data_IF_577876928555
#
_entry.id   IF_577876928555
#
_cell.length_a   1.000
_cell.length_b   1.000
_cell.length_c   1.000
_cell.angle_alpha   90.00
_cell.angle_beta   90.00
_cell.angle_gamma   90.00
#
_symmetry.space_group_name_H-M   'P 1'
#
loop_
_entity.id
_entity.type
_entity.pdbx_description
1 polymer ?
#
# COMPACT_ATOMS: atom_id res chain seq x y z
N UNK A 1 -42.34 -13.53 -7.79
CA UNK A 1 -41.05 -13.41 -8.41
C UNK A 1 -40.60 -12.09 -8.21
N UNK A 2 -39.19 -12.11 -7.20
CA UNK A 2 -38.60 -11.06 -7.12
C UNK A 2 -37.78 -10.34 -7.90
N UNK A 3 -38.40 -9.18 -8.54
CA UNK A 3 -38.18 -7.72 -9.29
C UNK A 3 -36.32 -8.42 -9.33
N UNK A 4 -35.41 -8.66 -10.30
CA UNK A 4 -34.07 -8.47 -10.07
C UNK A 4 -34.13 -6.68 -9.91
N UNK A 5 -33.34 -5.92 -8.98
CA UNK A 5 -33.12 -4.61 -9.22
C UNK A 5 -31.79 -4.52 -9.93
N UNK A 6 -31.86 -3.62 -10.82
CA UNK A 6 -30.44 -3.25 -11.76
C UNK A 6 -29.92 -2.19 -10.90
N UNK A 7 -28.18 -2.62 -10.79
CA UNK A 7 -27.33 -1.30 -9.66
C UNK A 7 -27.01 -0.58 -10.60
N UNK A 8 -27.45 0.81 -9.87
CA UNK A 8 -26.88 2.12 -10.66
C UNK A 8 -25.72 2.54 -10.07
N UNK A 9 -25.02 2.98 -11.05
CA UNK A 9 -23.06 3.43 -10.87
C UNK A 9 -24.52 5.32 -10.43
N UNK A 10 -22.80 5.26 -9.46
CA UNK A 10 -23.04 7.27 -8.86
C UNK A 10 -23.27 8.06 -10.49
N UNK A 11 -22.62 7.77 -11.51
CA UNK A 11 -22.75 8.98 -12.51
C UNK A 11 -24.76 8.44 -12.95
N UNK A 12 -25.06 7.86 -13.11
CA UNK A 12 -26.28 7.29 -13.40
C UNK A 12 -27.39 8.06 -12.47
N UNK A 13 -27.05 7.67 -11.15
CA UNK A 13 -27.39 8.69 -10.26
C UNK A 13 -27.61 10.42 -10.18
N UNK A 14 -26.48 10.59 -10.56
CA UNK A 14 -26.39 11.66 -10.74
C UNK A 14 -27.19 12.68 -12.23
N UNK A 15 -27.03 11.61 -13.10
CA UNK A 15 -28.15 12.36 -13.98
C UNK A 15 -29.74 12.20 -14.15
N UNK A 16 -30.10 11.49 -13.11
CA UNK A 16 -31.35 11.14 -12.49
C UNK A 16 -31.35 12.20 -11.60
N UNK A 17 -30.87 12.87 -10.79
CA UNK A 17 -30.94 13.99 -9.93
C UNK A 17 -30.92 15.05 -10.95
N UNK A 18 -29.90 15.20 -11.87
CA UNK A 18 -29.95 16.25 -12.76
C UNK A 18 -31.46 16.51 -13.49
N UNK A 19 -31.75 16.09 -14.01
CA UNK A 19 -33.03 15.35 -14.96
C UNK A 19 -34.38 15.61 -13.97
N UNK A 20 -33.98 15.07 -12.81
CA UNK A 20 -35.73 15.86 -11.81
C UNK A 20 -35.54 16.82 -11.26
N UNK A 21 -34.51 17.69 -10.87
CA UNK A 21 -33.86 19.29 -10.75
C UNK A 21 -34.43 19.82 -12.21
N UNK A 22 -34.55 19.91 -13.33
CA UNK A 22 -34.78 20.38 -14.31
C UNK A 22 -36.09 20.26 -14.62
N UNK A 23 -36.71 19.06 -14.28
CA UNK A 23 -38.68 18.63 -14.32
C UNK A 23 -38.95 19.11 -12.59
N UNK A 24 -38.77 20.07 -12.12
CA UNK A 24 -38.97 20.69 -10.87
C UNK A 24 -40.65 20.59 -10.31
N UNK A 25 -41.52 20.98 -11.55
CA UNK A 25 -42.74 20.91 -11.40
C UNK A 25 -43.56 19.56 -11.91
N UNK A 26 -42.66 18.89 -12.67
CA UNK A 26 -43.08 17.36 -13.09
C UNK A 26 -44.00 16.36 -11.80
N UNK A 27 -44.59 15.62 -11.81
CA UNK A 27 -45.23 14.58 -11.02
C UNK A 27 -43.48 13.60 -11.11
N UNK A 28 -43.69 13.23 -9.73
CA UNK A 28 -42.38 12.29 -9.47
C UNK A 28 -42.62 10.33 -10.36
N UNK A 29 -44.06 10.54 -10.56
CA UNK A 29 -44.60 9.08 -11.18
C UNK A 29 -44.53 9.28 -12.44
N UNK A 30 -44.01 10.51 -13.26
CA UNK A 30 -43.91 11.04 -14.83
C UNK A 30 -42.31 10.65 -14.55
N UNK A 31 -41.68 11.45 -14.29
CA UNK A 31 -39.91 11.56 -14.04
C UNK A 31 -39.50 9.86 -14.02
N UNK A 32 -40.43 8.94 -12.84
CA UNK A 32 -39.66 7.71 -12.55
C UNK A 32 -39.98 6.71 -13.57
N UNK A 33 -41.43 7.00 -14.53
CA UNK A 33 -41.54 6.62 -15.67
C UNK A 33 -40.84 6.97 -17.07
N UNK A 34 -39.96 7.89 -16.92
CA UNK A 34 -39.54 8.59 -18.29
C UNK A 34 -38.16 7.83 -18.36
N UNK A 35 -37.46 8.07 -16.47
CA UNK A 35 -36.43 7.59 -16.43
C UNK A 35 -36.03 5.68 -16.45
N UNK A 36 -37.61 4.61 -16.49
CA UNK A 36 -37.63 3.54 -16.52
C UNK A 36 -37.07 2.94 -15.10
N UNK A 37 -37.23 3.93 -14.16
CA UNK A 37 -37.48 3.53 -12.80
C UNK A 37 -38.06 3.21 -11.92
N UNK A 38 -38.13 2.58 -10.42
CA UNK A 38 -39.09 2.96 -9.52
C UNK A 38 -39.23 3.63 -8.87
N UNK A 39 -40.56 4.32 -8.48
CA UNK A 39 -40.46 5.64 -7.66
C UNK A 39 -39.89 6.19 -6.15
N UNK A 40 -39.78 4.32 -6.00
CA UNK A 40 -39.31 4.48 -4.46
C UNK A 40 -37.59 4.34 -4.65
N UNK A 41 -37.58 4.02 -5.95
CA UNK A 41 -35.72 4.16 -5.96
C UNK A 41 -35.70 5.53 -6.33
N UNK A 42 -36.08 6.15 -7.04
CA UNK A 42 -36.00 7.89 -7.20
C UNK A 42 -36.66 8.83 -5.89
N UNK A 43 -37.38 8.33 -4.99
CA UNK A 43 -37.09 8.87 -3.84
C UNK A 43 -36.02 8.71 -2.92
N UNK A 44 -35.53 7.65 -2.81
CA UNK A 44 -34.61 6.56 -1.81
C UNK A 44 -33.21 8.21 -2.90
N UNK A 45 -32.81 7.91 -3.94
CA UNK A 45 -31.94 8.59 -4.50
C UNK A 45 -31.71 10.43 -4.28
N UNK A 46 -32.92 10.80 -4.21
CA UNK A 46 -33.51 12.11 -4.35
C UNK A 46 -33.08 12.15 -2.75
N UNK A 47 -33.24 11.58 -1.66
CA UNK A 47 -33.48 11.95 -0.47
C UNK A 47 -31.43 11.51 -0.16
N UNK A 48 -30.85 11.01 -0.73
CA UNK A 48 -29.46 10.95 -0.63
C UNK A 48 -28.90 11.32 -1.51
N UNK A 49 -28.91 12.43 -2.25
CA UNK A 49 -28.29 13.00 -3.31
C UNK A 49 -26.94 14.15 -2.91
N UNK A 50 -26.94 14.50 -1.51
CA UNK A 50 -26.03 15.20 -1.28
C UNK A 50 -24.89 13.98 -0.59
N UNK A 51 -25.07 12.82 -0.24
CA UNK A 51 -24.15 11.90 -0.22
C UNK A 51 -23.64 11.20 -1.46
N UNK A 52 -24.45 11.08 -2.56
CA UNK A 52 -24.05 11.00 -3.90
C UNK A 52 -22.85 11.88 -4.66
N UNK A 53 -23.21 12.75 -4.30
CA UNK A 53 -22.85 14.09 -5.22
C UNK A 53 -21.03 14.10 -3.99
N UNK A 54 -20.53 13.66 -2.74
CA UNK A 54 -19.70 14.08 -2.05
C UNK A 54 -18.89 12.31 -2.43
N UNK A 55 -19.81 11.84 -2.37
CA UNK A 55 -19.01 10.13 -2.82
C UNK A 55 -18.75 10.29 -4.58
N UNK A 56 -19.32 10.52 -5.33
CA UNK A 56 -19.17 10.53 -6.90
C UNK A 56 -17.05 11.68 -6.77
N UNK A 57 -17.45 12.83 -6.36
CA UNK A 57 -15.97 13.87 -5.77
C UNK A 57 -15.04 12.69 -5.58
N UNK A 58 -15.50 11.76 -4.45
CA UNK A 58 -14.73 11.04 -3.68
C UNK A 58 -13.84 9.92 -4.75
N UNK A 59 -14.96 8.95 -5.35
CA UNK A 59 -14.62 7.42 -5.93
C UNK A 59 -14.86 7.49 -7.46
N UNK A 60 -15.75 8.81 -7.89
CA UNK A 60 -15.47 9.06 -9.14
C UNK A 60 -16.96 8.47 -9.88
N UNK A 61 -17.36 8.28 -11.15
CA UNK A 61 -18.63 8.12 -11.49
C UNK A 61 -18.88 6.89 -11.95
N UNK A 62 -17.72 5.56 -11.68
CA UNK A 62 -18.45 4.16 -11.96
C UNK A 62 -18.68 3.23 -11.09
N UNK A 63 -17.96 4.01 -9.92
CA UNK A 63 -18.30 3.17 -8.45
C UNK A 63 -19.98 3.14 -8.32
N UNK A 64 -20.35 2.12 -7.91
CA UNK A 64 -21.95 1.45 -7.48
C UNK A 64 -22.65 1.54 -6.47
N UNK A 65 -21.38 1.12 -5.22
CA UNK A 65 -21.51 1.64 -4.05
C UNK A 65 -20.74 2.48 -3.74
N UNK A 66 -20.46 3.41 -2.17
CA UNK A 66 -18.88 3.62 -1.43
C UNK A 66 -18.78 1.95 -1.27
N UNK A 67 -17.58 1.83 -1.32
CA UNK A 67 -17.03 0.59 -0.46
C UNK A 67 -16.60 0.80 0.40
N UNK A 68 -17.04 0.86 1.58
CA UNK A 68 -15.67 0.78 3.03
C UNK A 68 -15.05 0.13 2.82
N UNK A 69 -13.97 0.55 2.75
CA UNK A 69 -12.33 -0.49 2.95
C UNK A 69 -12.23 -0.70 4.10
N UNK A 70 -12.00 -2.38 4.32
CA UNK A 70 -11.39 -2.42 5.90
C UNK A 70 -10.16 -2.24 6.52
N UNK A 71 -9.66 -1.20 5.45
CA UNK A 71 -8.64 -0.46 5.83
C UNK A 71 -8.34 0.31 5.24
N UNK A 72 -9.32 1.47 5.80
CA UNK A 72 -9.59 3.05 5.18
C UNK A 72 -8.62 4.14 6.12
N UNK A 73 -8.07 3.57 7.13
CA UNK A 73 -6.51 4.30 7.78
C UNK A 73 -5.52 3.97 7.08
N UNK A 74 -5.83 2.71 6.70
CA UNK A 74 -4.34 2.69 6.03
C UNK A 74 -4.47 2.92 4.58
N UNK A 75 -5.03 3.17 3.78
CA UNK A 75 -5.30 4.30 2.75
C UNK A 75 -5.03 4.79 2.39
N UNK A 76 -5.74 5.88 3.66
CA UNK A 76 -4.87 7.58 3.91
C UNK A 76 -3.95 7.60 4.36
N UNK A 77 -3.76 6.85 4.80
CA UNK A 77 -1.99 7.12 5.24
C UNK A 77 -0.92 6.62 4.24
N UNK A 78 -1.05 5.74 3.20
CA UNK A 78 -0.52 5.43 1.76
C UNK A 78 -0.64 7.00 1.31
N UNK A 79 -1.99 7.48 1.04
CA UNK A 79 -2.22 8.37 0.24
C UNK A 79 -1.20 9.72 0.53
N UNK A 80 -1.29 9.82 1.67
CA UNK A 80 -0.89 11.05 2.88
C UNK A 80 0.56 11.31 2.31
N UNK A 81 1.00 9.69 2.84
CA UNK A 81 2.67 9.64 2.78
C UNK A 81 3.33 9.96 0.82
N UNK A 82 2.73 9.52 -0.25
CA UNK A 82 2.31 9.29 -1.98
C UNK A 82 2.50 10.61 -1.79
N UNK A 83 2.29 11.75 -1.12
CA UNK A 83 1.36 13.29 -1.32
C UNK A 83 2.73 14.11 -0.62
N UNK A 84 2.99 13.48 0.13
CA UNK A 84 4.04 13.75 1.08
C UNK A 84 5.04 13.89 0.06
N UNK A 85 5.69 13.07 -0.94
CA UNK A 85 7.10 13.43 -1.51
C UNK A 85 7.01 14.54 -2.42
N UNK A 86 7.35 15.40 -2.03
CA UNK A 86 7.35 16.58 -3.42
C UNK A 86 8.11 16.18 -4.43
N UNK A 87 7.06 16.01 -5.57
CA UNK A 87 7.49 16.05 -6.80
C UNK A 87 8.76 16.93 -7.28
N UNK A 88 9.02 17.59 -6.66
CA UNK A 88 10.52 18.86 -7.04
C UNK A 88 11.74 18.58 -6.82
N UNK A 89 12.19 18.33 -7.71
CA UNK A 89 13.90 17.59 -7.64
C UNK A 89 13.90 15.97 -7.64
N UNK A 90 13.10 15.30 -9.20
CA UNK A 90 13.83 14.34 -9.80
C UNK A 90 15.47 14.79 -9.36
N UNK A 91 16.51 14.21 -8.96
CA UNK A 91 17.38 14.70 -8.76
C UNK A 91 18.36 14.46 -9.83
N UNK A 92 18.54 15.84 -10.48
CA UNK A 92 19.69 15.87 -11.36
C UNK A 92 20.76 15.05 -10.90
N UNK A 93 21.02 14.04 -11.49
CA UNK A 93 22.43 13.30 -11.61
C UNK A 93 22.95 14.00 -12.24
N UNK A 94 23.40 15.55 -12.33
CA UNK A 94 24.21 16.22 -12.72
C UNK A 94 25.48 15.44 -12.21
N UNK A 95 26.05 15.20 -13.06
CA UNK A 95 27.72 14.13 -12.89
C UNK A 95 28.11 15.17 -11.90
N UNK A 96 27.90 14.08 -10.64
CA UNK A 96 29.07 14.72 -9.51
C UNK A 96 30.37 14.13 -9.72
N UNK A 97 30.89 15.42 -10.15
CA UNK A 97 32.35 15.28 -10.09
C UNK A 97 32.78 14.72 -8.66
N UNK A 98 33.04 13.23 -8.19
CA UNK A 98 33.37 13.13 -7.28
C UNK A 98 34.69 13.47 -6.93
N UNK A 99 35.07 14.56 -6.05
CA UNK A 99 36.37 15.10 -5.32
C UNK A 99 37.00 13.96 -5.40
N UNK A 100 37.81 12.86 -6.14
CA UNK A 100 38.09 11.54 -6.23
C UNK A 100 38.65 11.08 -7.17
N UNK A 101 39.72 10.67 -7.24
CA UNK A 101 40.06 9.42 -8.01
C UNK A 101 39.36 8.14 -7.80
N UNK A 102 39.44 7.39 -8.72
CA UNK A 102 38.60 5.97 -8.26
C UNK A 102 40.24 5.02 -7.26
N UNK A 103 41.24 5.24 -7.58
CA UNK A 103 42.17 5.06 -6.80
C UNK A 103 42.18 5.92 -5.17
N UNK A 104 41.90 6.70 -4.97
CA UNK A 104 41.35 7.38 -3.36
C UNK A 104 40.47 6.66 -3.01
N UNK A 105 39.02 6.05 -3.64
CA UNK A 105 38.62 5.13 -2.92
C UNK A 105 38.97 4.23 -2.72
N UNK A 106 39.82 3.10 -3.53
CA UNK A 106 40.36 1.86 -3.50
C UNK A 106 41.33 2.01 -2.45
N UNK A 107 42.05 3.21 -2.31
CA UNK A 107 43.15 3.39 -1.22
C UNK A 107 42.65 3.34 -0.18
N UNK A 108 41.56 3.87 0.12
CA UNK A 108 40.67 4.66 1.68
C UNK A 108 40.17 3.42 2.53
N UNK A 109 40.66 2.02 1.94
CA UNK A 109 39.99 0.89 2.68
C UNK A 109 41.54 0.04 3.15
N UNK A 110 42.63 0.61 2.39
CA UNK A 110 43.64 -0.02 2.95
C UNK A 110 44.39 0.83 4.29
N UNK A 111 43.72 2.35 4.80
CA UNK A 111 43.87 2.38 6.64
C UNK A 111 42.81 2.05 7.30
N UNK A 112 41.85 0.99 7.01
CA UNK A 112 40.85 0.25 7.79
C UNK A 112 41.51 0.07 8.65
N UNK A 113 41.71 0.24 9.77
CA UNK A 113 42.05 -0.41 10.97
C UNK A 113 41.31 -2.13 11.18
N UNK A 114 42.03 -3.04 10.86
CA UNK A 114 41.82 -3.95 10.79
C UNK A 114 41.66 -4.08 12.61
N UNK A 115 40.69 -4.77 13.22
CA UNK A 115 40.61 -5.41 14.40
C UNK A 115 41.24 -6.56 14.31
N UNK A 116 42.11 -6.49 14.83
CA UNK A 116 42.57 -8.11 15.59
C UNK A 116 41.87 -8.95 15.65
N UNK A 117 42.14 -10.14 15.17
CA UNK A 117 40.85 -11.25 15.14
C UNK A 117 40.53 -11.85 16.66
N UNK A 118 39.19 -11.22 17.07
CA UNK A 118 38.96 -11.23 18.46
C UNK A 118 38.41 -12.93 18.66
N UNK A 119 39.25 -13.46 19.81
CA UNK A 119 38.76 -15.43 19.79
C UNK A 119 37.25 -15.18 20.43
N UNK A 120 36.65 -16.59 19.58
CA UNK A 120 35.30 -16.69 20.05
C UNK A 120 35.02 -16.87 21.72
N UNK A 121 36.65 -17.33 22.34
CA UNK A 121 36.25 -16.88 23.99
C UNK A 121 36.37 -15.56 24.65
N UNK A 122 36.63 -14.69 23.64
CA UNK A 122 36.77 -13.49 24.44
C UNK A 122 35.30 -12.74 24.11
N UNK A 123 35.02 -12.96 23.23
CA UNK A 123 33.17 -12.63 23.05
C UNK A 123 32.49 -13.65 23.46
N UNK A 124 32.42 -14.76 24.20
CA UNK A 124 31.49 -15.32 25.07
C UNK A 124 31.69 -14.64 26.66
N UNK A 125 32.98 -14.34 26.43
CA UNK A 125 33.43 -13.68 28.09
C UNK A 125 32.94 -12.52 28.05
N UNK A 126 32.94 -11.92 26.92
CA UNK A 126 32.20 -10.11 27.32
C UNK A 126 30.99 -10.46 27.14
N UNK A 127 29.82 -11.15 26.55
CA UNK A 127 28.64 -11.49 26.54
C UNK A 127 28.09 -12.03 27.74
N UNK A 128 28.33 -12.76 28.91
CA UNK A 128 27.89 -12.98 30.02
C UNK A 128 28.33 -11.67 30.87
N UNK A 129 27.48 -10.78 30.62
CA UNK A 129 26.95 -9.61 32.21
C UNK A 129 26.59 -10.65 32.87
N UNK A 130 27.28 -10.02 34.09
CA UNK A 130 27.01 -11.01 35.75
C UNK A 130 25.63 -10.52 35.75
N UNK A 131 25.06 -11.56 36.12
CA UNK A 131 23.83 -11.42 36.39
C UNK A 131 23.96 -11.40 38.37
N UNK A 132 23.56 -10.33 38.56
CA UNK A 132 23.36 -9.85 40.15
C UNK A 132 22.81 -8.66 40.25
N UNK A 133 20.93 -8.92 40.17
CA UNK A 133 19.87 -7.89 41.29
C UNK A 133 19.13 -7.03 40.15
N UNK A 134 17.94 -6.85 39.96
CA UNK A 134 17.14 -6.74 40.81
C UNK A 134 15.64 -7.04 40.14
N UNK A 135 15.11 -8.29 40.83
CA UNK A 135 13.45 -8.44 40.79
C UNK A 135 13.19 -7.01 41.16
N UNK A 136 11.74 -6.68 40.29
CA UNK A 136 10.75 -5.68 40.54
C UNK A 136 9.43 -6.63 39.74
N UNK A 137 8.66 -7.42 40.70
CA UNK A 137 7.22 -7.93 40.64
C UNK A 137 6.10 -7.23 40.61
N UNK A 138 5.35 -6.70 38.90
CA UNK A 138 3.98 -6.37 39.15
C UNK A 138 3.05 -7.12 37.92
N UNK A 139 1.99 -7.45 38.21
CA UNK A 139 1.43 -8.55 37.77
C UNK A 139 0.55 -7.06 36.15
N UNK A 140 0.40 -7.77 35.05
CA UNK A 140 -0.86 -7.48 34.42
C UNK A 140 -1.08 -8.89 32.92
N UNK A 141 -2.12 -8.92 32.84
CA UNK A 141 -3.14 -8.61 31.90
C UNK A 141 -2.39 -10.26 30.89
N UNK A 142 -3.58 -11.28 30.89
CA UNK A 142 -3.66 -12.55 29.96
C UNK A 142 -4.41 -12.29 28.57
N UNK A 143 -3.40 -11.95 28.27
CA UNK A 143 -3.52 -12.04 26.51
C UNK A 143 -2.53 -12.94 25.93
N UNK A 144 -3.42 -14.10 25.53
CA UNK A 144 -2.33 -14.97 25.11
C UNK A 144 -1.95 -14.62 23.85
N UNK A 145 -0.75 -14.45 24.15
CA UNK A 145 0.19 -14.18 23.38
C UNK A 145 0.64 -15.16 22.10
N UNK A 146 -0.02 -15.36 21.50
CA UNK A 146 0.66 -16.36 20.23
C UNK A 146 1.93 -16.03 20.28
N UNK A 147 2.46 -17.11 20.62
CA UNK A 147 4.31 -17.11 20.42
C UNK A 147 5.02 -16.94 19.53
N UNK A 148 4.97 -16.43 18.65
CA UNK A 148 5.33 -16.11 17.01
C UNK A 148 6.77 -17.08 16.90
N UNK A 149 6.84 -17.91 16.69
CA UNK A 149 7.92 -18.27 17.30
C UNK A 149 8.87 -17.88 15.70
N UNK A 150 10.08 -17.44 16.21
CA UNK A 150 10.87 -17.02 14.84
C UNK A 150 10.86 -17.73 13.67
N UNK A 151 10.45 -16.99 12.58
CA UNK A 151 10.41 -17.51 11.21
C UNK A 151 11.93 -18.37 11.32
N UNK A 152 11.43 -19.38 10.58
CA UNK A 152 12.99 -20.74 10.15
C UNK A 152 13.14 -20.07 8.69
N UNK A 153 14.61 -20.34 8.56
CA UNK A 153 14.95 -19.85 7.00
C UNK A 153 14.23 -20.27 6.02
N UNK A 154 13.45 -21.21 6.26
CA UNK A 154 12.05 -22.45 5.00
C UNK A 154 11.33 -21.18 5.18
N UNK A 155 10.44 -20.56 5.84
CA UNK A 155 9.18 -19.80 6.12
C UNK A 155 10.15 -18.73 5.54
N UNK A 156 10.94 -17.99 5.92
CA UNK A 156 11.77 -17.11 5.01
C UNK A 156 11.37 -16.82 3.35
N UNK A 157 12.06 -18.51 2.74
CA UNK A 157 12.05 -18.63 1.56
C UNK A 157 10.74 -18.70 0.86
N UNK A 158 9.76 -19.64 1.37
CA UNK A 158 8.64 -19.77 1.05
C UNK A 158 7.81 -18.23 1.15
N UNK A 159 8.27 -17.25 1.81
CA UNK A 159 7.26 -15.82 1.67
C UNK A 159 8.17 -15.49 0.28
N UNK A 160 9.46 -15.39 0.38
CA UNK A 160 9.98 -14.38 -0.84
C UNK A 160 9.33 -14.98 -2.13
N UNK A 161 9.00 -16.48 -2.20
CA UNK A 161 8.71 -17.15 -3.39
C UNK A 161 7.46 -16.80 -3.47
N UNK A 162 6.40 -16.76 -2.79
CA UNK A 162 5.33 -16.58 -2.64
C UNK A 162 5.18 -14.85 -3.38
N UNK A 163 5.88 -13.92 -3.02
CA UNK A 163 5.64 -12.29 -3.34
C UNK A 163 5.98 -12.51 -5.03
N UNK A 164 7.33 -13.49 -5.40
CA UNK A 164 7.81 -13.80 -6.70
C UNK A 164 6.74 -14.04 -7.41
N UNK A 165 5.77 -14.66 -7.18
CA UNK A 165 4.92 -15.75 -8.36
C UNK A 165 3.94 -14.56 -7.70
N UNK A 166 3.39 -13.69 -6.74
CA UNK A 166 2.19 -12.47 -6.93
C UNK A 166 2.87 -11.83 -8.07
N UNK A 167 4.10 -11.04 -7.83
CA UNK A 167 4.64 -10.08 -8.61
C UNK A 167 4.31 -10.68 -9.96
N UNK A 168 4.73 -12.04 -10.44
CA UNK A 168 5.08 -12.81 -12.17
C UNK A 168 3.51 -12.70 -12.24
N UNK A 169 2.61 -12.72 -11.57
CA UNK A 169 1.10 -12.80 -11.71
C UNK A 169 0.12 -11.73 -12.08
N UNK A 170 1.25 -10.49 -11.66
CA UNK A 170 0.67 -9.07 -12.16
C UNK A 170 1.60 -8.46 -13.13
N UNK A 171 2.67 -9.40 -13.55
CA UNK A 171 3.77 -8.66 -14.42
C UNK A 171 2.64 -8.89 -15.83
N UNK A 172 1.83 -9.51 -16.36
CA UNK A 172 0.81 -9.34 -17.39
C UNK A 172 -0.22 -8.18 -17.21
N UNK A 173 0.01 -7.40 -16.64
CA UNK A 173 -1.08 -6.08 -16.07
C UNK A 173 -1.27 -4.61 -16.05
N UNK A 174 0.55 -4.55 -15.97
CA UNK A 174 1.05 -3.43 -16.23
C UNK A 174 2.26 -2.97 -16.43
N UNK A 175 2.78 -2.44 -17.47
CA UNK A 175 4.38 -2.15 -17.40
C UNK A 175 4.87 -0.96 -16.60
N UNK A 176 3.82 -0.75 -15.67
CA UNK A 176 4.72 0.05 -14.69
C UNK A 176 5.88 -0.62 -13.80
N UNK A 177 6.00 -1.75 -13.34
CA UNK A 177 7.26 -2.15 -12.39
C UNK A 177 8.44 -2.43 -13.20
N UNK A 178 8.51 -1.57 -14.33
CA UNK A 178 9.53 -1.15 -14.98
C UNK A 178 10.79 -0.73 -14.48
N UNK A 179 10.26 0.15 -12.98
CA UNK A 179 11.05 1.33 -12.62
C UNK A 179 11.89 0.32 -11.84
N UNK A 180 12.55 -0.19 -11.43
CA UNK A 180 13.32 0.00 -10.32
C UNK A 180 14.84 -1.21 -10.88
N UNK A 181 15.48 -0.58 -11.80
CA UNK A 181 16.81 -0.87 -12.03
C UNK A 181 17.57 -1.66 -11.18
N UNK A 182 18.17 -0.94 -9.66
CA UNK A 182 18.84 -1.63 -8.78
C UNK A 182 18.55 -3.20 -8.16
N UNK A 183 17.25 -4.15 -8.74
CA UNK A 183 17.11 -4.79 -8.45
C UNK A 183 17.42 -6.17 -9.71
N UNK A 184 17.41 -5.27 -10.74
CA UNK A 184 17.60 -6.21 -12.25
C UNK A 184 19.00 -5.95 -12.16
N UNK A 185 19.74 -5.50 -11.38
CA UNK A 185 21.25 -5.83 -11.67
C UNK A 185 22.05 -7.01 -11.11
N UNK A 186 21.54 -7.31 -9.58
CA UNK A 186 22.20 -8.21 -9.29
C UNK A 186 21.76 -9.59 -9.16
N UNK A 187 20.73 -9.62 -9.91
CA UNK A 187 20.45 -11.02 -10.59
C UNK A 187 21.09 -11.65 -11.84
N UNK A 188 21.86 -10.97 -12.56
CA UNK A 188 22.61 -10.65 -14.18
C UNK A 188 23.78 -11.47 -13.46
N UNK A 189 24.49 -10.82 -12.22
CA UNK A 189 26.05 -11.27 -11.58
C UNK A 189 25.84 -12.38 -10.72
N UNK A 190 24.63 -12.97 -10.84
CA UNK A 190 25.13 -14.50 -10.07
C UNK A 190 24.71 -15.49 -10.75
N UNK A 191 24.16 -15.35 -11.72
CA UNK A 191 24.14 -16.29 -12.94
C UNK A 191 25.34 -16.39 -14.05
N UNK A 192 26.06 -15.93 -13.84
CA UNK A 192 27.70 -16.35 -14.25
C UNK A 192 28.94 -16.74 -13.66
N UNK A 193 28.42 -17.59 -12.71
CA UNK A 193 29.26 -17.80 -11.37
C UNK A 193 29.24 -19.20 -11.42
N UNK A 194 28.42 -20.16 -12.01
CA UNK A 194 28.08 -21.30 -11.85
C UNK A 194 28.51 -21.77 -12.99
#
# INVERSE_FOLDING_TARGET
MSRIRKPLTLGEKLRIIEEAEKCNGATKASIARDLNIPESSLKTILAKKDSILLNAAKFGLNGKAAKDVKYAAMEKALVECEAAVPVDDEPEFGSLELPGSFADYVGADDDVAVCSAVSLDDIIETVRPDTAGTSDEEEMDDAAEASTSVPTYADVLCYVDHNRRFAASHASASPVLSVCPCVALRYNFFLQKS
#
